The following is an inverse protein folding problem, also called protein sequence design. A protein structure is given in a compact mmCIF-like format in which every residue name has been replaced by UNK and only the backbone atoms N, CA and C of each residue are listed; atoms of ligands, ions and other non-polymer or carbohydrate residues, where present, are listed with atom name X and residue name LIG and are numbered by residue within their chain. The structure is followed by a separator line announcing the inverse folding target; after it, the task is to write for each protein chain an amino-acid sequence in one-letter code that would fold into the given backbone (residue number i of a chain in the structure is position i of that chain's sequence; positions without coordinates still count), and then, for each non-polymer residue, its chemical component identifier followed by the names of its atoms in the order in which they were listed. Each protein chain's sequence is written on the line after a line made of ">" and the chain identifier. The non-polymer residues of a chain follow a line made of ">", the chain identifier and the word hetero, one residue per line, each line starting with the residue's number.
data_IF_722159218773
#
_entry.id   IF_722159218773
#
_cell.length_a   1.000
_cell.length_b   1.000
_cell.length_c   1.000
_cell.angle_alpha   90.00
_cell.angle_beta   90.00
_cell.angle_gamma   90.00
#
_symmetry.space_group_name_H-M   'P 1'
#
loop_
_entity.id
_entity.type
_entity.pdbx_description
1 polymer ?
#
# COMPACT_ATOMS: atom_id res chain seq x y z
N UNK A 1 11.29 -11.15 -25.65
CA UNK A 1 11.62 -9.77 -25.21
C UNK A 1 10.88 -9.53 -24.90
N UNK A 2 10.59 -8.54 -23.65
CA UNK A 2 9.59 -7.19 -23.58
C UNK A 2 9.86 -5.99 -24.92
N UNK A 3 9.16 -5.59 -25.31
CA UNK A 3 9.24 -4.42 -26.03
C UNK A 3 10.08 -3.20 -25.51
N UNK A 4 10.92 -2.20 -26.03
CA UNK A 4 11.70 -1.23 -26.22
C UNK A 4 10.17 -0.45 -25.45
N UNK A 5 10.78 0.58 -24.18
CA UNK A 5 9.66 1.98 -24.17
C UNK A 5 8.96 2.52 -25.03
N UNK A 6 9.60 2.47 -26.06
CA UNK A 6 8.92 3.39 -27.43
C UNK A 6 7.74 2.72 -27.96
N UNK A 7 8.83 1.42 -27.99
CA UNK A 7 7.66 0.10 -28.87
C UNK A 7 6.47 0.13 -28.37
N UNK A 8 6.82 0.01 -26.88
CA UNK A 8 6.00 -0.22 -25.71
C UNK A 8 4.33 0.60 -26.18
N UNK A 9 4.81 2.01 -25.54
CA UNK A 9 4.52 3.52 -26.06
C UNK A 9 3.93 3.55 -27.81
N UNK A 10 4.09 2.77 -28.67
CA UNK A 10 3.48 2.46 -30.15
C UNK A 10 2.70 1.49 -30.09
N UNK A 11 2.71 0.83 -29.20
CA UNK A 11 1.94 -0.27 -29.48
C UNK A 11 0.46 0.18 -28.49
N UNK A 12 0.51 0.58 -27.67
CA UNK A 12 -0.68 1.33 -26.82
C UNK A 12 -1.34 2.45 -27.76
N UNK A 13 -0.31 3.16 -27.83
CA UNK A 13 -1.06 4.47 -29.05
C UNK A 13 -1.72 3.48 -30.67
N UNK A 14 -1.60 2.70 -31.20
CA UNK A 14 -1.97 1.95 -32.13
C UNK A 14 -3.33 1.43 -31.81
N UNK A 15 -3.64 1.17 -30.27
CA UNK A 15 -4.77 1.11 -29.75
C UNK A 15 -6.22 2.44 -29.16
N UNK A 16 -5.54 3.39 -29.38
CA UNK A 16 -5.43 4.84 -28.58
C UNK A 16 -6.64 5.78 -29.79
N UNK A 17 -7.20 6.53 -29.29
CA UNK A 17 -7.85 7.49 -30.41
C UNK A 17 -7.43 8.45 -30.96
N UNK A 18 -7.66 9.24 -31.66
CA UNK A 18 -7.15 10.97 -32.11
C UNK A 18 -6.74 12.04 -31.05
N UNK A 19 -7.11 11.54 -30.08
CA UNK A 19 -6.58 12.39 -28.71
C UNK A 19 -5.43 11.59 -27.80
N UNK A 20 -4.74 10.29 -28.31
CA UNK A 20 -4.20 9.22 -27.48
C UNK A 20 -4.66 8.73 -26.14
N UNK A 21 -6.19 8.45 -26.08
CA UNK A 21 -6.73 8.45 -25.14
C UNK A 21 -6.91 6.51 -25.62
N UNK A 22 -7.17 5.48 -24.49
CA UNK A 22 -7.28 4.31 -24.71
C UNK A 22 -8.69 4.04 -24.13
N UNK A 23 -9.68 3.27 -24.54
CA UNK A 23 -10.89 2.46 -23.91
C UNK A 23 -11.04 2.59 -22.69
N UNK A 24 -11.87 2.97 -21.89
CA UNK A 24 -12.34 2.84 -20.69
C UNK A 24 -12.15 1.38 -20.11
N UNK A 25 -11.02 1.46 -19.03
CA UNK A 25 -10.71 0.08 -18.07
C UNK A 25 -11.89 -1.13 -17.85
N UNK A 26 -12.18 -2.20 -18.22
CA UNK A 26 -13.09 -2.73 -17.58
C UNK A 26 -13.86 -2.52 -16.47
N UNK A 27 -13.04 -2.13 -15.74
CA UNK A 27 -12.93 -2.08 -13.75
C UNK A 27 -13.55 -0.73 -13.63
N UNK A 28 -13.74 0.13 -14.26
CA UNK A 28 -15.26 1.30 -14.18
C UNK A 28 -16.47 0.67 -14.35
N UNK A 29 -16.70 -0.03 -15.02
CA UNK A 29 -17.74 -0.79 -15.18
C UNK A 29 -18.00 -1.76 -13.95
N UNK A 30 -17.25 -1.91 -13.13
CA UNK A 30 -17.92 -2.69 -11.91
C UNK A 30 -18.66 -2.25 -10.97
N UNK A 31 -19.73 -2.76 -10.10
CA UNK A 31 -20.77 -1.85 -9.23
C UNK A 31 -19.66 -1.25 -8.22
N UNK A 32 -17.96 -1.89 -7.95
CA UNK A 32 -17.49 -1.52 -6.49
C UNK A 32 -17.02 -0.03 -7.27
N UNK A 33 -16.74 0.42 -8.26
CA UNK A 33 -16.11 1.09 -9.08
C UNK A 33 -16.47 2.76 -8.35
N UNK A 34 -15.88 3.78 -7.54
CA UNK A 34 -16.56 4.80 -6.98
C UNK A 34 -17.08 6.07 -8.20
N UNK A 35 -16.77 5.45 -9.43
CA UNK A 35 -17.09 6.78 -10.14
C UNK A 35 -18.49 5.58 -11.27
N UNK A 36 -19.32 6.83 -11.91
CA UNK A 36 -20.10 6.35 -12.86
C UNK A 36 -19.56 6.40 -13.78
N UNK A 37 -19.48 5.39 -15.32
CA UNK A 37 -18.71 5.44 -16.42
C UNK A 37 -19.23 6.67 -17.68
N UNK A 38 -20.55 7.40 -17.10
CA UNK A 38 -20.87 8.57 -17.52
C UNK A 38 -20.18 9.41 -17.50
N UNK A 39 -19.21 10.58 -18.71
CA UNK A 39 -18.39 11.33 -18.33
C UNK A 39 -17.06 10.70 -18.10
N UNK A 40 -16.78 9.55 -17.83
CA UNK A 40 -15.52 9.23 -17.62
C UNK A 40 -14.58 9.11 -18.75
N UNK A 41 -13.59 9.44 -19.05
CA UNK A 41 -12.52 9.69 -19.71
C UNK A 41 -10.69 8.89 -19.33
N UNK A 42 -10.32 8.46 -19.89
CA UNK A 42 -9.07 7.68 -19.99
C UNK A 42 -8.20 9.22 -20.28
N UNK A 43 -7.04 9.01 -19.12
CA UNK A 43 -6.00 10.25 -19.47
C UNK A 43 -4.82 9.86 -20.76
N UNK A 44 -4.64 10.92 -21.76
CA UNK A 44 -3.97 11.10 -23.03
C UNK A 44 -2.31 10.32 -22.27
N UNK A 45 -2.28 8.95 -23.07
CA UNK A 45 -1.11 8.69 -23.36
C UNK A 45 0.15 9.31 -23.53
N UNK A 46 1.08 9.59 -22.41
CA UNK A 46 2.34 10.28 -22.42
C UNK A 46 3.49 9.44 -23.02
N UNK A 47 4.34 10.15 -23.70
CA UNK A 47 5.69 9.15 -24.15
C UNK A 47 6.49 8.99 -23.31
N UNK A 48 7.15 7.58 -23.20
CA UNK A 48 8.28 7.25 -22.31
C UNK A 48 9.29 8.60 -21.83
N UNK A 49 9.97 8.22 -20.72
CA UNK A 49 10.25 9.50 -20.17
C UNK A 49 11.97 8.44 -19.61
N UNK A 50 13.25 8.52 -20.19
CA UNK A 50 14.48 7.56 -19.28
C UNK A 50 15.65 8.64 -19.12
N UNK A 51 16.51 8.74 -18.29
CA UNK A 51 15.84 7.82 -17.17
C UNK A 51 15.26 8.52 -16.37
N UNK A 52 13.94 6.80 -15.61
CA UNK A 52 13.30 7.64 -15.04
C UNK A 52 13.54 8.59 -13.32
N UNK A 53 13.00 9.48 -13.23
CA UNK A 53 12.89 10.14 -11.70
C UNK A 53 13.42 8.98 -10.85
N UNK A 54 14.07 9.61 -10.02
CA UNK A 54 14.59 8.78 -8.66
C UNK A 54 13.53 8.76 -7.77
N UNK A 55 12.98 7.24 -7.42
CA UNK A 55 12.04 7.33 -6.66
C UNK A 55 12.79 8.30 -4.90
N UNK A 56 11.19 8.24 -3.93
CA UNK A 56 11.91 8.61 -2.67
C UNK A 56 13.28 7.70 -2.27
N UNK A 57 13.87 8.41 -1.46
CA UNK A 57 14.95 7.18 -0.80
C UNK A 57 15.75 6.27 -2.25
N UNK A 58 15.90 6.68 -3.24
CA UNK A 58 16.43 5.67 -4.02
C UNK A 58 17.63 6.14 -3.38
N UNK A 59 18.89 7.16 -2.71
CA UNK A 59 19.95 7.53 -1.67
C UNK A 59 19.74 7.17 -0.47
N UNK A 60 19.82 6.26 0.37
CA UNK A 60 19.86 5.61 1.18
C UNK A 60 19.82 7.08 2.11
N UNK A 61 20.50 7.93 1.86
CA UNK A 61 21.20 9.45 2.98
C UNK A 61 19.96 10.34 2.35
N UNK A 62 19.44 10.19 1.89
CA UNK A 62 17.94 10.70 1.43
C UNK A 62 16.78 10.30 1.98
N UNK A 63 16.54 9.02 2.12
CA UNK A 63 15.56 8.09 2.56
C UNK A 63 14.81 8.43 4.39
N UNK A 64 13.75 8.88 4.09
CA UNK A 64 12.71 9.55 5.45
C UNK A 64 12.79 8.07 5.88
N UNK A 65 12.48 6.84 5.55
CA UNK A 65 11.83 5.54 6.65
C UNK A 65 13.45 5.11 6.90
N UNK A 66 14.77 5.48 6.50
CA UNK A 66 15.96 5.02 7.10
C UNK A 66 15.71 6.19 8.87
N UNK A 67 15.47 7.37 8.63
CA UNK A 67 15.57 8.61 9.29
C UNK A 67 14.49 8.18 10.25
N UNK A 68 13.13 7.38 9.97
CA UNK A 68 12.15 7.11 10.93
C UNK A 68 12.44 5.90 11.23
N UNK A 69 13.51 5.25 11.33
CA UNK A 69 13.70 3.35 11.24
C UNK A 69 13.42 2.54 12.81
N UNK A 70 13.24 3.67 13.89
CA UNK A 70 13.29 3.51 15.64
C UNK A 70 11.82 4.22 15.68
N UNK A 71 10.94 4.65 14.83
CA UNK A 71 9.78 5.58 14.64
C UNK A 71 8.44 3.98 14.71
N UNK A 72 7.34 3.92 15.02
CA UNK A 72 6.26 2.97 14.75
C UNK A 72 5.37 2.56 16.19
N UNK A 73 4.86 1.73 15.89
CA UNK A 73 4.14 0.94 16.90
C UNK A 73 4.68 -0.22 16.91
N UNK A 74 4.95 -1.11 16.14
CA UNK A 74 6.18 -2.40 16.30
C UNK A 74 6.98 -2.32 16.02
N UNK A 75 8.31 -3.30 16.37
CA UNK A 75 9.40 -3.97 16.42
C UNK A 75 9.82 -4.69 16.44
N UNK A 76 10.41 -5.48 15.94
CA UNK A 76 11.66 -6.42 15.95
C UNK A 76 12.70 -6.23 15.34
N UNK A 77 14.15 -7.06 15.28
CA UNK A 77 15.23 -6.32 15.09
C UNK A 77 15.47 -5.81 13.57
N UNK A 78 14.47 -6.59 12.89
CA UNK A 78 14.66 -6.27 11.85
C UNK A 78 13.31 -5.59 10.90
N UNK A 79 12.25 -5.55 11.62
CA UNK A 79 11.06 -4.82 11.50
C UNK A 79 10.70 -3.97 11.98
N UNK A 80 9.51 -2.72 11.43
CA UNK A 80 8.72 -2.58 12.01
C UNK A 80 7.71 -2.35 11.45
N UNK A 81 6.13 -2.10 12.39
CA UNK A 81 4.84 -1.69 12.01
C UNK A 81 4.36 -0.29 12.13
N UNK A 82 4.31 0.55 11.16
CA UNK A 82 3.52 2.23 11.51
C UNK A 82 2.10 2.23 11.58
N UNK A 83 0.96 2.65 11.82
CA UNK A 83 0.15 3.48 11.25
C UNK A 83 0.17 4.59 10.52
N UNK A 84 -0.55 4.39 9.63
CA UNK A 84 -0.84 5.78 8.14
C UNK A 84 -2.03 6.58 9.15
N UNK A 85 -1.81 7.89 9.00
CA UNK A 85 -2.92 8.60 9.57
C UNK A 85 -3.50 9.60 8.25
N UNK A 86 -4.99 9.79 8.73
CA UNK A 86 -5.49 11.19 7.43
C UNK A 86 -6.22 10.08 6.49
N UNK A 87 -6.47 8.61 6.80
CA UNK A 87 -6.84 7.58 5.89
C UNK A 87 -8.67 7.46 6.48
N UNK A 88 -9.37 7.11 5.07
CA UNK A 88 -10.79 7.38 5.10
C UNK A 88 -11.09 5.80 5.73
N UNK A 89 -10.22 4.79 5.18
CA UNK A 89 -10.55 3.32 6.17
C UNK A 89 -10.24 3.16 7.42
N UNK A 90 -11.02 2.24 8.48
CA UNK A 90 -10.81 1.95 9.63
C UNK A 90 -9.40 2.17 10.49
N UNK A 91 -8.54 1.27 9.27
CA UNK A 91 -7.07 1.63 9.67
C UNK A 91 -6.17 0.82 8.46
N UNK A 92 -5.05 1.52 8.58
CA UNK A 92 -4.19 1.88 7.36
C UNK A 92 -2.60 1.55 8.18
N UNK A 93 -2.39 0.25 7.67
CA UNK A 93 -0.55 -0.10 8.32
C UNK A 93 0.56 0.00 7.54
N UNK A 94 1.67 0.26 7.87
CA UNK A 94 2.59 -0.05 6.82
C UNK A 94 4.05 -0.49 7.44
N UNK A 95 4.03 -2.14 6.87
CA UNK A 95 5.30 -3.05 7.26
C UNK A 95 6.58 -2.17 6.42
N UNK A 96 7.37 -2.05 7.21
CA UNK A 96 8.74 -1.95 6.99
C UNK A 96 10.27 -2.45 7.43
N UNK A 97 10.58 -2.68 6.64
CA UNK A 97 12.47 -3.82 7.26
C UNK A 97 12.75 -2.19 8.03
N UNK A 98 13.71 -2.38 8.89
CA UNK A 98 14.46 -1.31 9.96
C UNK A 98 15.75 -0.76 8.78
N UNK A 99 15.94 -1.26 7.76
CA UNK A 99 17.14 -1.49 7.04
C UNK A 99 16.85 -1.04 5.67
N UNK A 100 17.52 -0.11 4.88
CA UNK A 100 17.35 0.09 3.37
C UNK A 100 17.56 -1.64 2.57
N UNK A 101 16.49 -1.79 1.96
CA UNK A 101 16.17 -2.61 1.55
C UNK A 101 15.02 -2.29 0.45
N UNK A 102 14.94 -2.40 -1.40
CA UNK A 102 13.99 -2.37 -2.25
C UNK A 102 13.64 -3.89 -2.31
N UNK A 103 12.60 -4.72 -2.76
CA UNK A 103 11.90 -5.95 -2.98
C UNK A 103 12.59 -6.66 -3.28
N UNK A 104 13.47 -6.36 -4.42
CA UNK A 104 14.43 -7.14 -5.38
C UNK A 104 15.60 -7.36 -4.60
N UNK A 105 15.96 -7.02 -3.69
CA UNK A 105 17.21 -6.82 -3.08
C UNK A 105 17.21 -7.55 -1.82
N UNK A 106 16.10 -8.20 -1.14
CA UNK A 106 15.82 -8.58 0.07
C UNK A 106 16.11 -9.63 0.36
N UNK A 107 17.18 -10.21 1.31
CA UNK A 107 17.52 -11.58 1.75
C UNK A 107 16.72 -11.98 1.80
N UNK A 108 16.77 -13.23 1.35
CA UNK A 108 16.13 -14.30 1.68
C UNK A 108 15.49 -14.67 2.91
N UNK A 109 16.04 -14.71 3.58
CA UNK A 109 15.59 -14.74 5.37
C UNK A 109 14.63 -13.72 5.38
N UNK A 110 15.07 -12.67 5.48
CA UNK A 110 13.82 -10.91 5.06
C UNK A 110 12.73 -11.35 4.17
N UNK A 111 12.88 -12.13 3.45
CA UNK A 111 11.38 -12.21 2.18
C UNK A 111 10.58 -13.68 2.94
N UNK A 112 11.04 -14.37 3.68
CA UNK A 112 11.11 -15.35 4.77
C UNK A 112 9.78 -14.77 5.98
N UNK A 113 10.81 -14.21 6.30
CA UNK A 113 9.81 -12.98 7.71
C UNK A 113 9.28 -12.18 7.43
N UNK A 114 9.00 -11.65 6.20
CA UNK A 114 8.22 -10.68 5.52
C UNK A 114 6.57 -11.65 4.64
N UNK A 115 6.84 -12.81 4.10
CA UNK A 115 6.08 -13.79 4.12
C UNK A 115 5.26 -14.03 5.52
N UNK A 116 5.63 -14.38 6.50
CA UNK A 116 5.34 -15.29 7.86
C UNK A 116 4.39 -13.92 8.45
N UNK A 117 5.51 -12.44 8.61
CA UNK A 117 4.52 -11.41 8.71
C UNK A 117 3.66 -11.02 8.63
N UNK A 118 3.76 -10.60 7.28
CA UNK A 118 2.29 -10.41 6.11
C UNK A 118 0.65 -11.45 6.80
N UNK A 119 1.01 -12.59 6.85
CA UNK A 119 -0.15 -13.06 7.23
C UNK A 119 -0.31 -13.15 9.28
N UNK A 120 0.63 -12.46 9.71
CA UNK A 120 -0.04 -12.27 10.96
C UNK A 120 -0.28 -10.94 11.26
N UNK A 121 -0.45 -9.79 10.36
CA UNK A 121 -0.27 -8.82 10.72
C UNK A 121 -2.16 -8.81 10.02
N UNK A 122 -2.29 -9.25 8.58
CA UNK A 122 -3.82 -9.87 8.24
C UNK A 122 -4.43 -10.83 9.27
N UNK A 123 -3.97 -11.30 9.90
CA UNK A 123 -4.51 -12.33 10.80
C UNK A 123 -5.15 -11.26 12.03
N UNK A 124 -4.89 -10.42 12.45
CA UNK A 124 -5.10 -9.18 14.11
C UNK A 124 -5.93 -8.13 13.23
N UNK A 125 -6.10 -7.85 11.71
CA UNK A 125 -5.90 -6.98 11.75
C UNK A 125 -8.05 -7.15 10.94
N UNK A 126 -7.64 -8.21 10.57
CA UNK A 126 -9.18 -9.04 10.58
C UNK A 126 -9.87 -9.43 11.85
N UNK A 127 -9.58 -9.85 12.87
CA UNK A 127 -9.32 -9.83 14.20
C UNK A 127 -10.13 -8.69 14.71
N UNK A 128 -10.30 -7.35 14.48
CA UNK A 128 -10.85 -6.15 15.10
C UNK A 128 -12.28 -6.03 14.54
N UNK A 129 -12.87 -5.69 15.36
CA UNK A 129 -14.25 -5.53 15.20
C UNK A 129 -14.91 -4.77 13.95
N UNK A 130 -15.53 -5.53 13.42
CA UNK A 130 -16.35 -4.83 11.96
C UNK A 130 -15.25 -4.35 11.09
N UNK A 131 -14.21 -5.31 11.31
CA UNK A 131 -13.65 -5.42 9.74
C UNK A 131 -13.42 -6.83 9.52
N UNK A 132 -13.93 -6.83 7.95
CA UNK A 132 -14.12 -8.08 7.03
C UNK A 132 -12.70 -8.39 6.53
N UNK A 133 -11.81 -7.87 6.35
CA UNK A 133 -10.69 -8.19 5.09
C UNK A 133 -9.87 -7.31 5.59
N UNK A 134 -8.46 -7.47 5.63
CA UNK A 134 -6.72 -6.87 5.26
C UNK A 134 -6.48 -6.88 3.96
N UNK A 135 -6.62 -5.88 2.73
CA UNK A 135 -5.77 -5.95 1.98
C UNK A 135 -4.47 -5.84 2.18
N UNK A 136 -3.74 -6.30 1.73
CA UNK A 136 -1.89 -6.10 1.06
C UNK A 136 -1.78 -5.52 -0.13
N UNK A 137 -0.75 -4.42 -0.23
CA UNK A 137 -0.35 -4.14 -1.28
C UNK A 137 1.13 -3.80 -1.16
N UNK A 138 1.63 -4.34 -2.43
CA UNK A 138 3.32 -3.95 -2.71
C UNK A 138 2.90 -2.96 -4.12
N UNK A 139 3.47 -1.24 -3.57
CA UNK A 139 4.02 0.01 -5.15
C UNK A 139 4.90 0.24 -4.37
N UNK A 140 5.63 -0.27 -5.42
CA UNK A 140 7.24 0.31 -5.95
C UNK A 140 7.76 1.40 -5.92
N UNK A 141 6.62 2.16 -6.63
CA UNK A 141 7.14 3.71 -7.08
C UNK A 141 7.20 4.37 -6.78
N UNK A 142 6.64 4.94 -5.48
CA UNK A 142 6.68 5.84 -4.86
C UNK A 142 7.70 6.09 -3.57
N UNK A 143 8.66 5.13 -3.24
CA UNK A 143 9.38 4.97 -2.80
C UNK A 143 10.79 3.68 -3.32
N UNK A 144 11.85 3.65 -2.92
CA UNK A 144 12.79 2.53 -2.73
C UNK A 144 12.83 1.78 -1.19
N UNK A 145 12.68 2.24 -0.31
CA UNK A 145 12.17 1.70 1.08
C UNK A 145 11.18 1.03 1.07
N UNK A 146 11.29 -0.36 1.07
CA UNK A 146 10.49 -1.60 1.04
C UNK A 146 9.83 -1.38 2.19
N UNK A 147 8.43 -1.48 1.82
CA UNK A 147 6.90 -1.08 2.25
C UNK A 147 5.94 -1.76 1.84
N UNK A 148 5.22 -2.52 3.25
CA UNK A 148 3.63 -3.21 2.49
C UNK A 148 2.60 -2.51 3.27
N UNK A 149 1.33 -2.48 2.22
CA UNK A 149 0.19 -1.36 2.62
C UNK A 149 -0.87 -2.71 3.32
N UNK A 150 -1.22 -2.35 4.40
CA UNK A 150 -1.98 -2.80 5.12
C UNK A 150 -3.69 -2.14 5.35
N UNK A 151 -4.84 -2.65 4.46
CA UNK A 151 -6.25 -1.73 4.64
C UNK A 151 -7.20 -2.68 4.74
N UNK A 152 -7.96 -1.93 6.31
CA UNK A 152 -8.51 -2.87 6.85
C UNK A 152 -10.03 -2.52 6.46
N UNK A 153 -10.62 -3.47 5.47
CA UNK A 153 -11.71 -2.86 4.82
C UNK A 153 -12.59 -3.69 6.07
N UNK A 154 -13.73 -2.40 6.10
CA UNK A 154 -15.18 -2.32 7.16
C UNK A 154 -15.87 -3.30 6.73
N UNK A 155 -16.46 -4.51 7.86
CA UNK A 155 -17.54 -5.08 7.31
C UNK A 155 -18.53 -4.74 6.88
N UNK A 156 -19.22 -5.63 5.87
CA UNK A 156 -20.75 -5.02 5.54
C UNK A 156 -20.76 -4.03 4.13
N UNK A 157 -19.41 -3.39 4.04
CA UNK A 157 -19.52 -2.44 3.14
C UNK A 157 -18.36 -2.95 1.51
N UNK A 158 -19.70 -3.85 0.41
CA UNK A 158 -19.30 -4.20 -0.81
C UNK A 158 -18.77 -3.36 -1.62
N UNK A 159 -18.74 -2.45 -1.30
CA UNK A 159 -18.64 -1.31 -2.42
C UNK A 159 -17.02 -1.21 -2.36
N UNK A 160 -16.45 -1.32 -1.35
CA UNK A 160 -14.85 -1.20 -0.55
C UNK A 160 -13.81 -2.47 -1.22
N UNK A 161 -14.73 -3.33 -2.19
CA UNK A 161 -14.14 -4.53 -2.27
C UNK A 161 -12.72 -4.62 -3.64
N UNK A 162 -11.27 -4.93 -3.32
CA UNK A 162 -10.83 -4.98 -4.01
C UNK A 162 -9.76 -4.29 -4.34
N UNK A 163 -9.81 -4.31 -5.67
CA UNK A 163 -8.50 -2.73 -6.00
C UNK A 163 -8.84 -1.49 -5.88
N UNK A 164 -10.26 -1.32 -6.10
CA UNK A 164 -11.05 0.07 -5.63
C UNK A 164 -10.88 0.63 -4.58
N UNK A 165 -10.28 -0.13 -3.45
CA UNK A 165 -9.65 0.45 -1.75
C UNK A 165 -9.46 1.29 -1.17
N UNK A 166 -8.39 1.46 -1.82
CA UNK A 166 -7.22 2.60 -2.07
C UNK A 166 -7.96 3.73 -2.48
N UNK A 167 -8.76 3.98 -3.48
CA UNK A 167 -9.37 4.94 -4.39
C UNK A 167 -10.99 5.75 -3.40
N UNK A 168 -11.50 4.34 -2.82
CA UNK A 168 -12.76 5.10 -1.50
C UNK A 168 -11.81 5.25 -0.54
N UNK A 169 -10.52 4.64 -0.13
CA UNK A 169 -10.10 5.47 1.23
C UNK A 169 -9.77 6.92 0.78
N UNK A 170 -9.31 7.37 -0.55
CA UNK A 170 -8.88 8.84 -0.75
C UNK A 170 -10.40 9.10 -1.21
N UNK A 171 -11.29 9.03 -0.96
CA UNK A 171 -12.90 9.82 -1.44
C UNK A 171 -13.83 9.54 0.55
N UNK A 172 -12.84 8.98 0.85
CA UNK A 172 -13.94 8.62 2.67
C UNK A 172 -13.37 9.87 3.29
N UNK A 173 -14.38 10.54 3.99
CA UNK A 173 -13.97 11.26 5.24
C UNK A 173 -12.82 10.73 6.00
N UNK A 174 -11.76 11.60 6.75
CA UNK A 174 -11.06 11.06 7.30
C UNK A 174 -11.68 9.94 8.69
N UNK A 175 -11.20 9.36 8.94
CA UNK A 175 -11.57 8.15 10.40
C UNK A 175 -10.98 8.45 11.28
N UNK A 176 -11.89 8.72 12.27
CA UNK A 176 -11.70 9.12 13.55
C UNK A 176 -10.14 8.49 14.32
N UNK A 177 -9.51 9.78 14.42
CA UNK A 177 -7.92 8.95 14.91
C UNK A 177 -7.85 8.16 16.16
N UNK A 178 -8.53 8.55 17.03
CA UNK A 178 -8.83 7.62 18.59
C UNK A 178 -8.92 6.54 18.54
N UNK A 179 -9.75 5.82 17.56
CA UNK A 179 -10.65 4.59 17.34
C UNK A 179 -9.64 4.24 16.71
N UNK A 180 -8.78 4.82 15.50
CA UNK A 180 -7.52 3.73 14.54
C UNK A 180 -6.45 3.47 15.52
N UNK A 181 -6.07 4.26 16.37
CA UNK A 181 -5.17 4.01 17.13
C UNK A 181 -5.08 3.36 18.19
N UNK A 182 -6.17 3.28 19.23
CA UNK A 182 -6.81 1.87 19.83
C UNK A 182 -7.05 0.74 19.38
N UNK A 183 -6.95 0.40 17.72
CA UNK A 183 -7.18 -0.78 16.68
C UNK A 183 -5.93 -0.85 16.48
N UNK A 184 -5.07 0.15 15.60
CA UNK A 184 -3.84 -0.34 15.60
C UNK A 184 -2.84 -0.26 17.14
N UNK A 185 -2.93 0.13 18.17
CA UNK A 185 -2.06 -0.67 19.93
C UNK A 185 -2.88 -2.10 19.82
N UNK A 186 -4.38 -2.52 19.65
CA UNK A 186 -5.11 -4.15 19.87
C UNK A 186 -3.70 -4.70 19.05
N UNK A 187 -3.70 -4.21 17.61
CA UNK A 187 -2.75 -5.10 16.39
C UNK A 187 -1.62 -4.92 17.05
N UNK A 188 -0.77 -4.20 17.44
CA UNK A 188 0.37 -4.25 17.81
C UNK A 188 0.92 -5.04 19.29
N UNK A 189 -0.13 -5.10 19.95
CA UNK A 189 0.00 -6.42 21.45
C UNK A 189 -0.63 -7.27 20.92
N UNK A 190 -1.06 -7.58 19.93
CA UNK A 190 -1.61 -9.30 19.53
C UNK A 190 -0.70 -9.52 18.34
N UNK A 191 0.29 -8.93 17.77
CA UNK A 191 1.67 -9.48 16.63
C UNK A 191 2.55 -9.39 18.13
N UNK A 192 3.05 -8.96 19.03
CA UNK A 192 3.39 -9.19 20.01
C UNK A 192 3.44 -10.44 20.97
N UNK A 193 1.85 -10.89 20.90
CA UNK A 193 1.83 -12.42 21.71
C UNK A 193 1.88 -13.35 20.25
N UNK A 194 1.71 -13.48 18.98
CA UNK A 194 1.61 -14.08 17.95
C UNK A 194 2.92 -14.38 17.52
N UNK A 195 3.53 -13.03 17.24
CA UNK A 195 5.09 -13.27 16.73
C UNK A 195 6.15 -12.59 17.63
N UNK A 196 6.49 -12.23 18.37
CA UNK A 196 7.02 -11.52 19.64
C UNK A 196 7.40 -9.85 18.88
N UNK A 197 8.45 -9.51 19.44
CA UNK A 197 8.89 -8.08 19.10
C UNK A 197 8.59 -7.21 20.05
N UNK A 198 8.43 -6.08 19.96
CA UNK A 198 8.27 -4.90 20.96
C UNK A 198 7.83 -3.81 20.74
N UNK A 199 6.54 -3.28 21.29
CA UNK A 199 5.50 -2.27 21.28
C UNK A 199 6.57 -1.23 21.39
N UNK A 200 6.19 0.15 21.10
CA UNK A 200 6.69 1.31 21.41
C UNK A 200 5.96 1.19 22.80
N UNK A 201 6.80 1.50 23.54
CA UNK A 201 7.17 2.46 25.12
C UNK A 201 5.68 3.73 24.74
N UNK A 202 4.61 3.72 25.47
CA UNK A 202 3.52 4.60 26.02
C UNK A 202 4.42 5.89 26.32
N UNK A 203 4.40 7.03 25.54
CA UNK A 203 5.23 8.23 26.52
C UNK A 203 4.35 9.09 27.35
#
# INVERSE_FOLDING_TARGET
>A
MALTPDEFYDHARAAADSELRLPLARMTGWEISPFEPEGLRVSPLRPPVLPEPPRHGEDPADCGMCKARDEGLWFTDHWRLARVAGVGVPLALMLYPRDHYDLAELPDELAAEMGVLTTHVVRQVQALPHVARAHVYRLGDGAAHLHLWFFARPAGQGQFLGSWLPVWDDLLPEYPAEVAEADAGAVADALVASYGGRRTANA
#
